data_IF_757861444899
#
_entry.id   IF_757861444899
#
_cell.length_a   1.000
_cell.length_b   1.000
_cell.length_c   1.000
_cell.angle_alpha   90.00
_cell.angle_beta   90.00
_cell.angle_gamma   90.00
#
_symmetry.space_group_name_H-M   'P 1'
#
loop_
_entity.id
_entity.type
_entity.pdbx_description
1 polymer ?
#
# COMPACT_ATOMS: atom_id res chain seq x y z
N UNK A 1 3.00 14.11 -1.19
CA UNK A 1 2.30 12.95 -1.49
C UNK A 1 1.84 12.90 -3.12
N UNK A 2 1.00 13.84 -3.46
CA UNK A 2 -0.15 13.62 -4.61
C UNK A 2 0.78 13.00 -6.00
N UNK A 3 2.12 13.60 -5.90
CA UNK A 3 2.67 12.80 -7.44
C UNK A 3 3.03 11.17 -7.12
N UNK A 4 3.21 10.80 -5.50
CA UNK A 4 3.52 9.31 -5.60
C UNK A 4 2.04 8.94 -6.16
N UNK A 5 1.32 8.75 -5.62
CA UNK A 5 -0.47 8.42 -6.02
C UNK A 5 -0.39 8.46 -7.66
N UNK A 6 -0.35 9.79 -8.23
CA UNK A 6 -0.63 10.01 -9.57
C UNK A 6 0.16 8.98 -10.68
N UNK A 7 1.53 9.14 -10.28
CA UNK A 7 2.46 8.15 -10.71
C UNK A 7 2.48 6.85 -10.74
N UNK A 8 2.05 6.01 -9.40
CA UNK A 8 1.73 4.74 -9.23
C UNK A 8 0.25 4.33 -9.91
N UNK A 9 -0.88 5.33 -9.85
CA UNK A 9 -2.31 5.38 -10.95
C UNK A 9 -2.10 5.03 -12.28
N UNK A 10 -1.10 6.08 -12.69
CA UNK A 10 -0.22 5.44 -14.02
C UNK A 10 0.56 4.56 -14.54
N UNK A 11 0.88 4.40 -13.47
CA UNK A 11 1.92 2.55 -13.62
C UNK A 11 0.89 1.42 -13.84
N UNK A 12 -0.47 1.51 -12.91
CA UNK A 12 -1.11 0.78 -12.32
C UNK A 12 -1.88 0.14 -13.95
N UNK A 13 -2.65 2.19 -15.01
CA UNK A 13 -3.28 1.76 -15.93
C UNK A 13 -2.38 1.54 -17.45
N UNK A 14 -0.63 1.31 -16.95
CA UNK A 14 -0.37 1.08 -18.14
C UNK A 14 0.23 -0.82 -18.25
N UNK A 15 -0.33 -1.28 -17.12
CA UNK A 15 -0.52 -2.61 -16.74
C UNK A 15 -1.77 -3.25 -17.36
N UNK A 16 -2.71 -2.14 -17.81
CA UNK A 16 -4.31 -2.68 -18.10
C UNK A 16 -4.80 -2.87 -16.89
N UNK A 17 -4.27 -2.80 -15.38
CA UNK A 17 -5.65 -3.37 -14.46
C UNK A 17 -6.96 -2.45 -14.27
N UNK A 18 -7.73 -3.58 -14.90
CA UNK A 18 -9.44 -3.18 -14.26
C UNK A 18 -9.67 -1.51 -13.50
N UNK A 19 -10.31 -0.79 -13.27
CA UNK A 19 -10.71 -0.02 -12.69
C UNK A 19 -11.22 -0.15 -11.06
N UNK A 20 -11.15 -1.63 -11.15
CA UNK A 20 -11.57 -1.84 -9.85
C UNK A 20 -10.26 -2.21 -8.84
N UNK A 21 -9.45 -2.77 -10.04
CA UNK A 21 -7.92 -2.95 -9.25
C UNK A 21 -7.40 -1.88 -9.18
N UNK A 22 -6.99 -0.60 -9.80
CA UNK A 22 -7.17 0.56 -9.55
C UNK A 22 -7.54 1.34 -8.67
N UNK A 23 -8.76 1.10 -8.22
CA UNK A 23 -9.33 2.14 -7.05
C UNK A 23 -8.49 1.43 -5.63
N UNK A 24 -8.75 -0.14 -6.06
CA UNK A 24 -8.40 -1.16 -5.01
C UNK A 24 -7.09 -0.91 -4.43
N UNK A 25 -6.17 -0.87 -5.22
CA UNK A 25 -4.70 -0.53 -4.81
C UNK A 25 -4.38 0.48 -4.10
N UNK A 26 -5.22 1.95 -5.18
CA UNK A 26 -4.50 3.08 -4.40
C UNK A 26 -5.25 3.59 -2.90
N UNK A 27 -7.03 2.52 -3.06
CA UNK A 27 -6.99 2.73 -1.45
C UNK A 27 -6.58 1.95 -0.28
N UNK A 28 -5.83 0.78 -0.83
CA UNK A 28 -4.46 0.02 0.21
C UNK A 28 -3.42 1.08 0.78
N UNK A 29 -2.65 1.59 -0.38
CA UNK A 29 -1.44 2.78 -0.31
C UNK A 29 -1.70 3.58 0.78
N UNK A 30 -3.53 4.58 -0.20
CA UNK A 30 -3.42 5.61 1.02
C UNK A 30 -3.65 4.98 2.54
N UNK A 31 -4.47 4.03 2.84
CA UNK A 31 -4.63 3.11 4.24
C UNK A 31 -2.92 3.15 5.00
N UNK A 32 -2.45 2.55 4.37
CA UNK A 32 -0.54 2.64 4.45
C UNK A 32 -0.33 3.77 5.05
N UNK A 33 -0.21 4.96 3.84
CA UNK A 33 0.17 6.15 4.18
C UNK A 33 -0.35 7.08 5.14
N UNK A 34 -1.56 6.54 5.41
CA UNK A 34 -2.33 7.24 6.69
C UNK A 34 -1.94 6.78 8.00
N UNK A 35 -1.46 5.49 7.94
CA UNK A 35 -1.41 4.71 9.29
C UNK A 35 0.34 5.02 9.77
N UNK A 36 0.99 5.62 8.47
CA UNK A 36 2.40 6.22 9.19
C UNK A 36 2.50 7.65 9.23
N UNK A 37 3.72 7.50 10.85
CA UNK A 37 4.25 8.31 11.80
C UNK A 37 4.66 9.51 11.38
N UNK A 38 5.52 8.66 10.20
CA UNK A 38 6.74 9.64 9.50
C UNK A 38 6.17 9.80 8.13
N UNK A 39 6.98 10.48 6.95
CA UNK A 39 6.99 10.96 5.57
C UNK A 39 7.67 9.66 5.17
N UNK A 40 6.78 9.08 3.78
CA UNK A 40 6.55 7.86 2.78
C UNK A 40 8.33 7.79 2.92
N UNK A 41 9.15 8.59 2.78
CA UNK A 41 10.32 8.56 2.20
C UNK A 41 11.54 8.14 3.40
N UNK A 42 11.14 8.12 4.34
CA UNK A 42 12.00 7.85 5.60
C UNK A 42 11.27 6.19 6.10
N UNK A 43 10.37 5.67 5.31
CA UNK A 43 10.02 4.15 5.87
C UNK A 43 10.98 3.21 5.84
N UNK A 44 11.42 2.67 7.03
CA UNK A 44 12.22 1.80 6.66
C UNK A 44 11.95 0.43 7.37
N UNK A 45 12.41 -0.46 6.85
CA UNK A 45 12.14 -2.14 7.05
C UNK A 45 11.18 -2.30 8.05
N UNK A 46 12.11 -2.07 9.23
CA UNK A 46 11.29 -2.07 10.82
C UNK A 46 10.17 -1.15 11.07
N UNK A 47 9.52 -0.14 10.12
CA UNK A 47 8.01 0.17 9.96
C UNK A 47 7.47 -0.85 9.66
N UNK A 48 7.79 -1.35 8.27
CA UNK A 48 6.90 -2.19 7.11
C UNK A 48 7.05 -3.79 8.42
N UNK A 49 8.02 -4.21 9.21
CA UNK A 49 7.31 -4.85 10.11
C UNK A 49 6.30 -5.00 11.01
N UNK A 50 6.42 -3.56 11.77
CA UNK A 50 5.18 -2.83 12.38
C UNK A 50 3.87 -2.84 11.72
N UNK A 51 3.99 -2.39 10.40
CA UNK A 51 2.71 -2.80 9.82
C UNK A 51 2.20 -4.05 9.21
N UNK A 52 3.15 -4.77 9.21
CA UNK A 52 2.86 -6.50 8.99
C UNK A 52 2.16 -6.75 10.64
N UNK A 53 2.44 -6.48 11.65
CA UNK A 53 1.68 -6.99 13.22
C UNK A 53 0.65 -6.08 12.85
N UNK A 54 0.89 -5.25 12.84
CA UNK A 54 -0.78 -4.42 12.73
C UNK A 54 -1.99 -4.61 11.96
N UNK A 55 -1.50 -5.81 10.54
CA UNK A 55 -2.32 -6.27 9.47
C UNK A 55 -2.69 -7.71 9.88
N UNK A 56 -1.66 -8.21 11.11
CA UNK A 56 -2.28 -9.42 11.47
C UNK A 56 -2.62 -9.09 13.02
N UNK A 57 -2.81 -8.61 13.60
CA UNK A 57 -4.09 -7.66 14.38
C UNK A 57 -5.53 -7.53 14.57
N UNK A 58 -5.13 -6.84 12.82
CA UNK A 58 -6.43 -6.56 12.14
C UNK A 58 -7.29 -7.62 11.53
N UNK A 59 -6.65 -9.30 11.64
CA UNK A 59 -7.24 -10.47 11.57
C UNK A 59 -7.00 -10.53 10.09
N UNK A 60 -6.69 -9.95 8.81
CA UNK A 60 -6.23 -10.05 7.64
C UNK A 60 -5.74 -11.78 7.22
N UNK A 61 -6.02 -12.28 5.98
CA UNK A 61 -5.67 -13.66 5.84
C UNK A 61 -4.46 -12.89 5.16
N UNK A 62 -3.52 -14.01 5.14
CA UNK A 62 -1.91 -13.56 4.59
C UNK A 62 -1.74 -13.67 3.35
N UNK A 63 -3.04 -13.86 2.22
CA UNK A 63 -3.17 -13.27 1.05
C UNK A 63 -3.53 -11.95 1.15
N UNK A 64 -3.56 -11.82 1.71
CA UNK A 64 -4.29 -9.99 2.13
C UNK A 64 -3.35 -9.05 2.05
N UNK A 65 -2.90 -9.99 3.30
CA UNK A 65 -1.44 -9.16 3.70
C UNK A 65 -0.16 -8.83 2.44
N UNK A 66 0.26 -10.33 1.90
CA UNK A 66 1.07 -10.31 0.70
C UNK A 66 0.97 -9.39 -0.11
N UNK A 67 -0.72 -9.30 -0.86
CA UNK A 67 -1.13 -8.23 -1.56
C UNK A 67 -0.83 -6.59 -1.15
N UNK A 68 -1.22 -6.75 0.08
CA UNK A 68 -0.41 -4.95 0.66
C UNK A 68 1.00 -4.99 0.68
N UNK A 69 1.52 -5.66 1.01
CA UNK A 69 3.07 -5.99 1.08
C UNK A 69 3.48 -5.61 -0.39
N UNK A 70 2.74 -6.47 -1.63
CA UNK A 70 2.99 -5.64 -2.94
C UNK A 70 2.98 -4.78 -3.74
N UNK A 71 1.78 -4.04 -3.12
CA UNK A 71 1.24 -2.67 -3.44
C UNK A 71 2.27 -1.58 -2.63
N UNK A 72 3.10 -1.72 -1.49
CA UNK A 72 3.97 -0.31 -1.07
C UNK A 72 5.15 -0.85 -0.72
N UNK A 73 5.70 -1.77 -1.46
CA UNK A 73 7.31 -2.46 -1.78
C UNK A 73 7.57 -1.55 -3.30
#
# INVERSE_FOLDING_TARGET
MTNVIINFRRHLKRRNFSAHSVKYYLTILKLFVLWLDVPLEQVTAKKIDSYIDYLYQKRLQPASINLYLAIIR
#
